data_IF_527177871301
#
_entry.id   IF_527177871301
#
_cell.length_a   1.000
_cell.length_b   1.000
_cell.length_c   1.000
_cell.angle_alpha   90.00
_cell.angle_beta   90.00
_cell.angle_gamma   90.00
#
_symmetry.space_group_name_H-M   'P 1'
#
loop_
_entity.id
_entity.type
_entity.pdbx_description
1 polymer ?
#
# COMPACT_ATOMS: atom_id res chain seq x y z
N UNK A 1 -38.07 8.17 37.61
CA UNK A 1 -38.40 7.09 36.32
C UNK A 1 -36.91 7.47 35.82
N UNK A 2 -35.74 6.97 35.28
CA UNK A 2 -35.04 6.15 35.84
C UNK A 2 -33.66 6.59 35.47
N UNK A 3 -32.65 6.80 36.39
CA UNK A 3 -31.52 7.36 35.31
C UNK A 3 -30.82 6.30 35.00
N UNK A 4 -30.87 5.22 35.37
CA UNK A 4 -30.42 3.40 34.85
C UNK A 4 -30.74 3.83 33.13
N UNK A 5 -31.57 4.37 33.07
CA UNK A 5 -31.68 4.17 31.40
C UNK A 5 -31.06 5.10 30.49
N UNK A 6 -30.84 6.44 30.91
CA UNK A 6 -29.62 7.47 30.30
C UNK A 6 -28.54 6.74 30.29
N UNK A 7 -28.14 6.64 31.74
CA UNK A 7 -26.77 6.18 31.72
C UNK A 7 -26.39 5.26 30.94
N UNK A 8 -27.41 3.98 30.47
CA UNK A 8 -27.20 2.65 29.50
C UNK A 8 -27.21 3.40 27.96
N UNK A 9 -28.14 4.04 27.91
CA UNK A 9 -28.39 5.05 26.69
C UNK A 9 -26.59 5.63 26.18
N UNK A 10 -26.19 6.57 26.78
CA UNK A 10 -25.36 7.10 27.19
C UNK A 10 -23.52 6.16 26.72
N UNK A 11 -23.92 5.14 27.32
CA UNK A 11 -22.39 4.41 27.37
C UNK A 11 -22.42 3.31 26.20
N UNK A 12 -23.59 3.03 25.44
CA UNK A 12 -24.20 2.25 24.48
C UNK A 12 -23.05 2.94 23.28
N UNK A 13 -23.81 4.80 23.37
CA UNK A 13 -23.74 5.50 21.64
C UNK A 13 -22.06 5.87 21.96
N UNK A 14 -21.44 6.05 23.38
CA UNK A 14 -19.66 5.90 23.77
C UNK A 14 -19.35 4.90 23.03
N UNK A 15 -19.89 3.76 23.30
CA UNK A 15 -18.99 2.58 22.93
C UNK A 15 -19.33 2.37 21.46
N UNK A 16 -20.31 2.44 20.88
CA UNK A 16 -20.60 2.00 19.44
C UNK A 16 -19.86 3.23 18.48
N UNK A 17 -19.70 4.86 18.52
CA UNK A 17 -18.88 5.61 18.55
C UNK A 17 -16.93 4.96 18.34
N UNK A 18 -16.93 4.58 19.37
CA UNK A 18 -15.00 4.24 19.36
C UNK A 18 -14.90 3.04 18.81
N UNK A 19 -16.20 1.81 18.62
CA UNK A 19 -16.09 0.74 17.96
C UNK A 19 -15.80 1.14 16.82
N UNK A 20 -16.50 2.16 16.15
CA UNK A 20 -16.49 2.63 14.59
C UNK A 20 -15.17 3.60 14.45
N UNK A 21 -14.30 4.07 15.32
CA UNK A 21 -13.46 4.88 15.39
C UNK A 21 -12.02 3.79 15.13
N UNK A 22 -12.60 2.40 15.65
CA UNK A 22 -11.17 1.30 16.28
C UNK A 22 -11.50 0.42 14.29
N UNK A 23 -12.11 0.85 13.74
CA UNK A 23 -12.02 -0.09 12.19
C UNK A 23 -11.32 0.81 10.98
N UNK A 24 -10.65 1.99 11.47
CA UNK A 24 -9.44 2.32 10.91
C UNK A 24 -8.51 1.22 10.78
N UNK A 25 -8.73 0.59 9.39
CA UNK A 25 -7.81 -0.85 8.46
C UNK A 25 -6.52 -0.82 9.14
N UNK A 26 -6.27 -2.03 9.63
CA UNK A 26 -4.75 -1.96 9.96
C UNK A 26 -3.70 -2.26 8.85
N UNK A 27 -3.61 -1.52 7.79
CA UNK A 27 -3.30 -1.98 6.76
C UNK A 27 -1.48 -0.92 7.02
N UNK A 28 -1.59 -0.11 7.65
CA UNK A 28 -0.59 0.39 8.27
C UNK A 28 0.74 -0.44 8.55
N UNK A 29 0.53 -1.55 8.81
CA UNK A 29 1.70 -2.42 9.29
C UNK A 29 2.33 -3.51 8.38
N UNK A 30 0.96 -3.00 7.15
CA UNK A 30 1.30 -4.03 5.73
C UNK A 30 2.11 -3.59 4.92
N UNK A 31 2.92 -2.00 5.05
CA UNK A 31 4.06 -2.10 3.91
C UNK A 31 5.29 -2.79 3.64
N UNK A 32 5.30 -3.51 3.35
CA UNK A 32 6.48 -4.38 2.94
C UNK A 32 7.97 -3.49 2.41
N UNK A 33 8.96 -3.38 2.61
CA UNK A 33 10.40 -3.13 2.51
C UNK A 33 11.17 -4.43 2.15
N UNK A 34 11.57 -4.31 0.47
CA UNK A 34 12.10 -4.90 -0.27
C UNK A 34 13.69 -4.21 -0.49
N UNK A 35 14.66 -5.16 -0.77
CA UNK A 35 15.93 -4.80 -1.18
C UNK A 35 15.95 -5.00 -2.50
N UNK A 36 16.44 -4.30 -3.08
CA UNK A 36 17.45 -4.57 -4.93
C UNK A 36 18.33 -4.39 -4.62
N UNK A 37 19.04 -4.29 -5.73
CA UNK A 37 20.84 -3.95 -6.20
C UNK A 37 20.48 -2.31 -6.45
N UNK A 38 19.26 -1.81 -7.09
CA UNK A 38 19.34 -0.19 -7.07
C UNK A 38 18.86 0.42 -6.24
N UNK A 39 18.41 0.04 -4.46
CA UNK A 39 17.98 0.42 -3.75
C UNK A 39 16.79 0.11 -2.83
N UNK A 40 15.88 0.43 -1.84
CA UNK A 40 15.07 -0.35 -1.02
C UNK A 40 13.67 0.30 -1.75
N UNK A 41 12.99 -0.79 -2.32
CA UNK A 41 11.53 -0.71 -2.24
C UNK A 41 10.53 -0.37 -1.53
N UNK A 42 9.19 0.50 -1.42
CA UNK A 42 8.06 0.24 -0.29
C UNK A 42 7.35 -0.57 -1.37
N UNK A 43 6.47 -1.00 -1.01
CA UNK A 43 5.08 -1.87 -1.98
C UNK A 43 3.64 -1.52 -0.63
N UNK A 44 2.67 -2.39 -1.00
CA UNK A 44 1.74 -2.43 -0.33
C UNK A 44 0.90 -3.54 -0.39
N UNK A 45 0.41 -4.04 0.53
CA UNK A 45 0.08 -5.06 0.54
C UNK A 45 -2.03 -4.70 0.07
N UNK A 46 -2.07 -5.75 -0.79
CA UNK A 46 -3.56 -5.22 -1.16
C UNK A 46 -4.43 -6.64 -1.10
N UNK A 47 -5.59 -6.75 -0.94
CA UNK A 47 -6.81 -8.16 -1.31
C UNK A 47 -6.92 -8.08 -2.89
N UNK A 48 -7.42 -9.90 -3.30
CA UNK A 48 -7.48 -9.77 -4.61
C UNK A 48 -9.02 -9.43 -4.90
N UNK A 49 -9.28 -9.31 -5.95
CA UNK A 49 -10.86 -9.23 -6.26
C UNK A 49 -11.83 -9.74 -5.69
N UNK A 50 -11.24 -11.06 -5.44
CA UNK A 50 -12.49 -12.12 -5.16
C UNK A 50 -11.85 -12.01 -3.33
N UNK A 51 -11.57 -11.52 -2.86
CA UNK A 51 -11.47 -11.29 -1.71
C UNK A 51 -10.76 -12.60 -1.14
N UNK A 52 -10.35 -13.54 -1.36
CA UNK A 52 -9.75 -14.94 -1.35
C UNK A 52 -8.18 -15.12 -0.65
N UNK A 53 -7.19 -13.91 -1.32
CA UNK A 53 -6.04 -14.08 -0.74
C UNK A 53 -5.32 -12.32 -0.84
N UNK A 54 -4.41 -12.10 -0.48
CA UNK A 54 -3.58 -11.15 -0.37
C UNK A 54 -2.48 -11.19 -1.26
N UNK A 55 -2.04 -10.04 -1.59
CA UNK A 55 -0.90 -10.01 -2.80
C UNK A 55 0.15 -8.43 -2.17
N UNK A 56 1.42 -8.43 -2.36
CA UNK A 56 2.24 -7.39 -2.77
C UNK A 56 2.19 -6.69 -3.97
N UNK A 57 1.97 -5.38 -3.48
CA UNK A 57 1.75 -4.75 -4.80
C UNK A 57 3.30 -3.23 -5.03
N UNK A 58 3.93 -3.37 -5.64
CA UNK A 58 5.29 -2.54 -5.59
C UNK A 58 4.93 -1.53 -7.21
N UNK A 59 4.37 -0.28 -7.29
CA UNK A 59 3.80 0.53 -8.21
C UNK A 59 5.35 1.34 -8.66
N UNK A 60 5.88 1.53 -9.90
CA UNK A 60 6.38 2.81 -10.28
C UNK A 60 7.66 2.31 -10.29
N UNK A 61 8.23 1.04 -10.06
CA UNK A 61 9.76 0.86 -9.81
C UNK A 61 10.44 1.34 -10.67
N UNK A 62 11.90 2.18 -10.94
CA UNK A 62 12.19 2.64 -12.28
C UNK A 62 13.02 1.28 -12.81
N UNK A 63 12.97 0.63 -13.99
CA UNK A 63 14.22 -0.04 -14.77
C UNK A 63 15.16 0.41 -14.74
N UNK A 64 14.95 1.83 -15.27
CA UNK A 64 16.06 2.23 -16.57
C UNK A 64 16.09 3.55 -16.32
N UNK A 65 17.02 4.66 -16.46
CA UNK A 65 17.51 5.58 -16.57
C UNK A 65 16.03 6.29 -17.27
N UNK A 66 15.47 7.62 -17.00
CA UNK A 66 14.23 8.22 -17.87
C UNK A 66 14.77 8.60 -19.39
N UNK A 67 14.01 8.24 -20.27
CA UNK A 67 14.65 8.59 -21.21
C UNK A 67 14.47 10.19 -21.86
N UNK A 68 14.97 11.45 -21.03
CA UNK A 68 15.03 12.72 -21.36
C UNK A 68 15.90 13.26 -21.78
N UNK A 69 15.83 14.21 -22.47
CA UNK A 69 16.91 15.17 -23.15
C UNK A 69 17.68 14.65 -24.21
N UNK A 70 19.00 14.21 -24.13
CA UNK A 70 20.05 13.38 -25.01
C UNK A 70 20.05 12.02 -25.05
N UNK A 71 19.39 11.12 -23.85
CA UNK A 71 18.51 10.12 -24.03
C UNK A 71 17.47 9.34 -24.94
N UNK A 72 16.81 10.41 -25.28
CA UNK A 72 15.08 10.24 -25.63
C UNK A 72 15.60 10.09 -27.01
N UNK A 73 14.94 8.29 -27.63
CA UNK A 73 15.22 7.70 -28.73
C UNK A 73 16.66 7.08 -28.37
N UNK A 74 17.20 7.14 -27.63
CA UNK A 74 18.06 5.99 -27.92
C UNK A 74 17.71 4.90 -27.10
N UNK A 75 18.07 3.66 -27.85
CA UNK A 75 17.03 2.30 -26.71
C UNK A 75 17.87 1.91 -26.47
N UNK A 76 16.98 1.23 -25.32
CA UNK A 76 17.63 0.45 -24.31
C UNK A 76 18.61 -0.37 -24.95
N UNK A 77 18.05 -1.25 -25.76
CA UNK A 77 18.46 -2.12 -27.21
C UNK A 77 19.95 -1.93 -27.71
N UNK A 78 20.72 -0.78 -28.08
CA UNK A 78 21.70 -0.90 -28.45
C UNK A 78 23.17 -1.86 -28.20
N UNK A 79 23.28 -1.74 -26.80
CA UNK A 79 24.13 -2.14 -26.31
C UNK A 79 23.80 -3.90 -26.05
N UNK A 80 22.73 -4.89 -26.40
CA UNK A 80 22.64 -6.08 -26.78
C UNK A 80 23.18 -6.98 -27.56
N UNK A 81 23.54 -5.90 -28.53
CA UNK A 81 23.75 -6.33 -30.16
C UNK A 81 25.24 -6.83 -30.13
N UNK A 82 25.87 -5.89 -29.02
CA UNK A 82 27.18 -6.71 -29.07
C UNK A 82 27.77 -6.94 -27.99
N UNK A 83 26.94 -7.92 -27.14
CA UNK A 83 26.95 -8.95 -25.94
C UNK A 83 27.19 -10.18 -26.29
N UNK A 84 27.69 -10.70 -27.63
CA UNK A 84 27.88 -11.90 -28.09
C UNK A 84 28.88 -11.81 -29.20
#
# INVERSE_FOLDING_TARGET
MTPILRLIFSTVLISTTVQQLVLSDSDFDSRPIVYTQQGRLRGIKKKNVDGSSYYYAFHGVPYAKPPLGNLRFKVLCFDFINSF
#
